data_IF_741847148060
#
_entry.id   IF_741847148060
#
_cell.length_a   1.000
_cell.length_b   1.000
_cell.length_c   1.000
_cell.angle_alpha   90.00
_cell.angle_beta   90.00
_cell.angle_gamma   90.00
#
_symmetry.space_group_name_H-M   'P 1'
#
loop_
_entity.id
_entity.type
_entity.pdbx_description
1 polymer ?
#
# COMPACT_ATOMS: atom_id res chain seq x y z
N UNK A 1 -19.35 -1.86 8.96
CA UNK A 1 -18.13 -0.51 8.53
C UNK A 1 -17.60 -0.48 7.40
N UNK A 2 -17.27 -1.13 6.54
CA UNK A 2 -17.59 -1.05 5.09
C UNK A 2 -18.55 -0.96 4.21
N UNK A 3 -19.68 -1.20 5.31
CA UNK A 3 -21.15 -1.09 5.04
C UNK A 3 -21.37 0.51 4.90
N UNK A 4 -21.22 1.48 5.98
CA UNK A 4 -21.23 2.48 6.53
C UNK A 4 -20.46 3.58 5.54
N UNK A 5 -19.21 3.25 5.67
CA UNK A 5 -17.94 3.51 4.25
C UNK A 5 -19.16 4.03 3.15
N UNK A 6 -19.15 2.79 2.33
CA UNK A 6 -19.58 2.56 0.82
C UNK A 6 -20.75 3.21 0.77
N UNK A 7 -21.79 3.13 2.01
CA UNK A 7 -23.04 3.99 1.44
C UNK A 7 -23.01 5.81 2.11
N UNK A 8 -21.77 5.60 2.79
CA UNK A 8 -21.61 7.56 3.35
C UNK A 8 -20.80 7.73 1.92
N UNK A 9 -20.29 6.95 1.06
CA UNK A 9 -19.19 7.62 -0.41
C UNK A 9 -20.47 7.81 -1.46
N UNK A 10 -21.62 7.14 -1.25
CA UNK A 10 -23.05 7.38 -2.19
C UNK A 10 -23.57 8.73 -1.53
N UNK A 11 -23.91 8.65 -0.53
CA UNK A 11 -24.63 9.74 0.34
C UNK A 11 -23.91 11.30 -0.10
N UNK A 12 -22.36 11.31 0.38
CA UNK A 12 -21.65 12.33 0.35
C UNK A 12 -21.58 13.02 -1.43
N UNK A 13 -21.60 11.75 -1.87
CA UNK A 13 -21.70 12.04 -3.44
C UNK A 13 -23.14 12.62 -4.19
N UNK A 14 -24.45 12.00 -3.60
CA UNK A 14 -25.47 12.42 -3.79
C UNK A 14 -25.05 14.17 -3.17
N UNK A 15 -24.99 14.50 -2.36
CA UNK A 15 -25.24 15.42 -2.08
C UNK A 15 -24.41 16.97 -2.31
N UNK A 16 -23.47 16.55 -2.59
CA UNK A 16 -22.32 17.15 -3.56
C UNK A 16 -22.78 17.26 -5.02
N UNK A 17 -23.59 16.38 -5.58
CA UNK A 17 -23.59 16.70 -6.63
C UNK A 17 -25.26 17.51 -6.82
N UNK A 18 -26.26 17.50 -6.19
CA UNK A 18 -27.32 18.11 -5.61
C UNK A 18 -26.97 19.51 -5.83
N UNK A 19 -25.73 20.07 -5.01
CA UNK A 19 -24.82 22.00 -4.90
C UNK A 19 -24.81 21.71 -6.33
N UNK A 20 -23.85 20.91 -6.72
CA UNK A 20 -23.36 21.67 -7.99
C UNK A 20 -25.14 21.78 -9.11
N UNK A 21 -25.69 20.98 -9.30
CA UNK A 21 -26.70 20.78 -10.13
C UNK A 21 -27.92 21.85 -9.52
N UNK A 22 -27.92 22.25 -8.35
CA UNK A 22 -28.80 22.90 -7.95
C UNK A 22 -28.26 24.77 -7.95
N UNK A 23 -27.40 24.75 -7.30
CA UNK A 23 -26.75 25.74 -6.99
C UNK A 23 -25.57 26.28 -7.96
N UNK A 24 -24.84 25.34 -8.68
CA UNK A 24 -24.14 25.47 -9.95
C UNK A 24 -24.17 25.55 -11.00
N UNK A 25 -25.72 24.95 -11.16
CA UNK A 25 -26.61 24.60 -12.65
C UNK A 25 -26.04 23.81 -13.82
N UNK A 26 -25.25 22.99 -13.31
CA UNK A 26 -24.27 22.00 -13.52
C UNK A 26 -25.29 20.39 -13.65
N UNK A 27 -26.33 20.49 -14.39
CA UNK A 27 -27.42 19.28 -14.86
C UNK A 27 -26.55 18.17 -15.36
N UNK A 28 -25.20 18.06 -16.08
CA UNK A 28 -24.42 17.30 -16.51
C UNK A 28 -23.71 16.52 -15.20
N UNK A 29 -23.86 16.79 -13.87
CA UNK A 29 -23.10 16.22 -13.13
C UNK A 29 -23.31 14.82 -12.64
N UNK A 30 -25.06 14.25 -12.73
CA UNK A 30 -25.38 12.97 -12.93
C UNK A 30 -25.14 11.90 -13.62
N UNK A 31 -25.26 12.90 -14.68
CA UNK A 31 -24.77 11.61 -16.06
C UNK A 31 -23.04 11.35 -16.16
N UNK A 32 -22.48 12.56 -15.48
CA UNK A 32 -20.51 11.69 -15.14
C UNK A 32 -20.56 11.32 -14.03
N UNK A 33 -21.63 10.95 -13.35
CA UNK A 33 -21.05 10.13 -11.78
C UNK A 33 -21.91 9.20 -12.36
N UNK A 34 -23.07 8.39 -13.52
CA UNK A 34 -23.43 7.23 -13.91
C UNK A 34 -22.20 6.69 -14.74
N UNK A 35 -21.56 7.68 -15.52
CA UNK A 35 -20.54 7.27 -16.74
C UNK A 35 -19.30 6.51 -16.03
N UNK A 36 -19.07 7.71 -14.57
CA UNK A 36 -17.89 7.19 -13.85
C UNK A 36 -18.24 5.76 -13.30
N UNK A 37 -19.18 5.49 -12.51
CA UNK A 37 -20.00 3.93 -12.14
C UNK A 37 -19.76 2.78 -12.81
N UNK A 38 -20.11 3.26 -14.56
CA UNK A 38 -19.66 2.10 -15.10
C UNK A 38 -17.90 2.00 -15.73
N UNK A 39 -17.52 3.52 -15.86
CA UNK A 39 -16.32 3.06 -16.04
C UNK A 39 -15.42 2.57 -14.98
N UNK A 40 -15.59 2.72 -13.58
CA UNK A 40 -14.63 1.59 -12.72
C UNK A 40 -15.01 0.48 -12.68
N UNK A 41 -16.44 0.28 -12.81
CA UNK A 41 -16.66 -1.49 -13.06
C UNK A 41 -16.03 -1.76 -14.26
N UNK A 42 -15.42 -1.00 -15.35
CA UNK A 42 -14.60 -2.28 -16.34
C UNK A 42 -13.13 -1.95 -16.31
N UNK A 43 -12.39 -0.61 -15.30
CA UNK A 43 -11.58 -0.52 -14.79
C UNK A 43 -11.20 -2.01 -13.20
N UNK A 44 -11.92 -2.05 -12.98
CA UNK A 44 -12.20 -3.60 -11.90
C UNK A 44 -11.72 -4.84 -12.70
N UNK A 45 -12.18 -4.76 -13.84
CA UNK A 45 -11.89 -6.11 -14.68
C UNK A 45 -10.93 -5.88 -15.11
N UNK A 46 -9.99 -5.09 -15.31
CA UNK A 46 -8.84 -4.71 -16.32
C UNK A 46 -8.18 -5.08 -15.18
N UNK A 47 -7.95 -4.45 -13.76
CA UNK A 47 -7.21 -4.73 -12.65
C UNK A 47 -6.75 -6.40 -12.91
N UNK A 48 -8.80 -6.80 -12.69
CA UNK A 48 -8.48 -8.56 -12.61
C UNK A 48 -7.68 -9.46 -13.21
N UNK A 49 -7.82 -8.79 -14.69
CA UNK A 49 -6.71 -10.15 -15.72
C UNK A 49 -5.25 -9.80 -15.25
N UNK A 50 -5.00 -8.80 -14.70
CA UNK A 50 -3.40 -8.07 -14.34
C UNK A 50 -3.32 -9.26 -12.50
N UNK A 51 -4.56 -8.89 -11.72
CA UNK A 51 -4.14 -10.20 -10.99
C UNK A 51 -4.47 -11.42 -11.08
N UNK A 52 -5.00 -11.83 -11.77
CA UNK A 52 -5.30 -13.23 -12.46
C UNK A 52 -3.77 -13.65 -12.38
N UNK A 53 -2.96 -13.23 -13.73
CA UNK A 53 -1.80 -13.46 -14.19
C UNK A 53 -0.88 -13.40 -13.14
N UNK A 54 -0.52 -12.51 -12.06
CA UNK A 54 0.28 -12.21 -11.15
C UNK A 54 -0.14 -12.81 -9.90
N UNK A 55 -0.74 -12.85 -9.22
CA UNK A 55 -1.47 -14.43 -8.03
C UNK A 55 -1.02 -15.56 -8.58
N UNK A 56 -1.28 -15.93 -9.91
CA UNK A 56 -1.03 -17.47 -10.21
C UNK A 56 0.58 -17.38 -10.22
N UNK A 57 1.12 -16.65 -10.74
CA UNK A 57 2.84 -16.70 -10.72
C UNK A 57 3.51 -16.27 -9.35
N UNK A 58 3.23 -16.09 -8.60
CA UNK A 58 3.98 -15.56 -7.34
C UNK A 58 3.25 -16.89 -5.97
N UNK A 59 1.70 -17.25 -6.29
CA UNK A 59 1.79 -18.13 -5.57
C UNK A 59 1.78 -19.60 -6.06
N UNK A 60 2.65 -19.40 -7.42
CA UNK A 60 3.27 -20.91 -7.30
C UNK A 60 4.53 -20.64 -7.22
N UNK A 61 5.24 -20.29 -7.10
CA UNK A 61 6.97 -20.00 -6.77
C UNK A 61 6.85 -19.89 -5.43
N UNK A 62 6.33 -18.90 -4.34
CA UNK A 62 5.33 -19.49 -3.00
C UNK A 62 5.61 -21.02 -2.70
N UNK A 63 4.85 -21.71 -3.26
CA UNK A 63 4.68 -22.94 -3.12
C UNK A 63 5.89 -24.07 -2.81
N UNK A 64 7.16 -23.41 -4.22
CA UNK A 64 8.00 -24.29 -4.21
C UNK A 64 8.81 -23.54 -2.79
N UNK A 65 8.81 -22.58 -2.38
CA UNK A 65 9.25 -22.03 -1.31
C UNK A 65 9.08 -22.76 -0.03
N UNK A 66 7.38 -22.66 0.10
CA UNK A 66 6.75 -23.68 1.16
C UNK A 66 7.47 -25.29 1.39
N UNK A 67 7.46 -25.89 0.43
CA UNK A 67 7.80 -27.11 0.17
C UNK A 67 9.27 -27.40 0.62
N UNK A 68 9.77 -26.15 0.19
CA UNK A 68 11.36 -25.97 0.65
C UNK A 68 11.73 -26.14 1.84
N UNK A 69 10.87 -25.80 2.63
CA UNK A 69 11.06 -25.32 4.16
C UNK A 69 11.40 -24.25 4.37
N UNK A 70 11.30 -23.07 3.28
CA UNK A 70 11.61 -21.34 3.54
C UNK A 70 11.26 -20.92 4.21
N UNK A 71 10.00 -20.98 4.38
CA UNK A 71 8.93 -20.59 5.09
C UNK A 71 8.90 -20.36 6.45
N UNK A 72 9.23 -21.57 6.99
CA UNK A 72 9.65 -22.18 8.41
C UNK A 72 10.54 -21.74 9.06
N UNK A 73 11.94 -21.83 7.97
CA UNK A 73 12.97 -21.25 8.65
C UNK A 73 12.95 -19.41 8.66
N UNK A 74 12.25 -18.50 7.72
CA UNK A 74 12.23 -17.60 8.16
C UNK A 74 11.27 -17.10 9.30
N UNK A 75 10.27 -17.69 9.62
CA UNK A 75 9.65 -17.87 10.52
C UNK A 75 10.28 -18.09 12.31
N UNK A 76 11.06 -19.32 11.73
CA UNK A 76 11.95 -18.93 13.41
C UNK A 76 12.95 -17.77 13.26
N UNK A 77 13.48 -17.14 12.21
CA UNK A 77 14.69 -16.28 12.42
C UNK A 77 13.99 -14.97 13.39
N UNK A 78 12.62 -15.15 12.34
CA UNK A 78 11.86 -13.37 13.27
C UNK A 78 10.92 -13.84 14.27
N UNK A 79 10.70 -15.20 15.04
CA UNK A 79 10.12 -15.60 15.85
C UNK A 79 10.46 -14.47 17.28
N UNK A 80 11.73 -14.47 17.64
CA UNK A 80 12.05 -13.71 18.69
C UNK A 80 11.43 -12.09 18.60
N UNK A 81 10.89 -11.48 17.52
CA UNK A 81 10.30 -10.44 17.12
C UNK A 81 9.39 -10.49 17.55
N UNK A 82 8.58 -11.58 16.58
CA UNK A 82 7.05 -11.42 16.63
C UNK A 82 6.55 -11.83 17.71
N UNK A 83 7.36 -13.03 18.79
CA UNK A 83 6.82 -13.27 19.85
C UNK A 83 6.49 -12.37 20.56
N UNK A 84 7.05 -10.91 20.34
CA UNK A 84 6.42 -9.52 21.58
C UNK A 84 5.19 -8.86 20.61
N UNK A 85 5.37 -8.90 19.43
CA UNK A 85 4.47 -8.16 18.51
C UNK A 85 3.07 -8.78 18.44
N UNK A 86 3.01 -10.23 18.27
CA UNK A 86 2.30 -11.50 18.34
C UNK A 86 2.01 -12.50 19.11
N UNK A 87 2.02 -11.86 20.33
CA UNK A 87 1.79 -12.79 21.07
C UNK A 87 0.70 -14.19 20.80
N UNK A 88 -0.60 -13.96 20.30
CA UNK A 88 -1.39 -14.73 19.82
C UNK A 88 -0.75 -15.77 18.99
N UNK A 89 0.16 -15.40 18.27
CA UNK A 89 0.36 -16.44 16.77
C UNK A 89 1.66 -17.37 17.81
N UNK A 90 1.22 -18.61 17.62
CA UNK A 90 2.51 -19.69 17.79
C UNK A 90 3.79 -20.03 17.51
N UNK A 91 4.75 -20.41 18.29
CA UNK A 91 5.84 -20.39 17.46
C UNK A 91 6.46 -21.14 16.84
N UNK A 92 6.89 -20.52 15.18
CA UNK A 92 6.98 -21.80 14.37
C UNK A 92 5.63 -21.79 13.40
N UNK A 93 4.73 -20.73 13.42
CA UNK A 93 3.62 -20.92 13.14
C UNK A 93 3.87 -20.43 11.47
N UNK A 94 3.72 -21.60 10.31
CA UNK A 94 3.74 -20.86 8.87
C UNK A 94 3.41 -19.33 8.59
N UNK A 95 2.17 -18.53 9.48
CA UNK A 95 2.02 -17.24 9.30
C UNK A 95 3.31 -16.14 9.76
N UNK A 96 4.11 -16.68 10.33
CA UNK A 96 5.35 -15.65 11.01
C UNK A 96 6.40 -15.73 9.77
N UNK A 97 6.28 -16.72 8.99
CA UNK A 97 7.34 -16.88 8.01
C UNK A 97 6.41 -16.26 6.70
N UNK A 98 5.07 -16.53 6.42
CA UNK A 98 4.45 -15.92 5.32
C UNK A 98 4.29 -13.85 5.65
N UNK A 99 4.53 -13.38 6.65
CA UNK A 99 4.24 -11.79 7.43
C UNK A 99 5.46 -11.87 6.80
N UNK A 100 6.85 -12.45 7.38
CA UNK A 100 8.14 -11.72 6.87
C UNK A 100 8.33 -11.75 5.21
N UNK A 101 7.65 -12.70 4.42
CA UNK A 101 8.04 -12.78 3.14
C UNK A 101 7.39 -11.53 2.41
N UNK A 102 6.21 -11.40 3.43
CA UNK A 102 5.63 -10.65 2.83
C UNK A 102 5.97 -8.99 3.14
N UNK A 103 6.32 -8.77 3.90
CA UNK A 103 7.33 -7.24 4.37
C UNK A 103 8.60 -6.78 3.60
N UNK A 104 9.22 -8.58 3.39
CA UNK A 104 10.40 -8.51 2.39
C UNK A 104 10.18 -8.16 1.04
N UNK A 105 8.64 -8.16 0.41
CA UNK A 105 8.57 -8.17 -0.69
C UNK A 105 8.15 -6.65 -1.07
N UNK A 106 7.28 -6.43 -0.08
CA UNK A 106 7.16 -4.68 -0.32
C UNK A 106 8.33 -3.56 0.00
N UNK A 107 8.99 -4.41 1.23
CA UNK A 107 10.46 -3.89 1.22
C UNK A 107 10.84 -3.49 0.09
N UNK A 108 11.49 -4.17 -0.76
CA UNK A 108 11.95 -4.49 -2.15
C UNK A 108 11.29 -3.96 -3.13
N UNK A 109 10.20 -3.70 -2.95
CA UNK A 109 9.06 -3.03 -4.11
C UNK A 109 8.88 -3.83 -4.89
N UNK A 110 8.38 -5.27 -4.39
CA UNK A 110 7.72 -6.09 -5.18
C UNK A 110 6.50 -6.31 -5.01
N UNK A 111 5.70 -5.44 -5.31
CA UNK A 111 4.35 -5.03 -4.63
C UNK A 111 3.32 -6.42 -5.21
N UNK A 112 4.05 -6.79 -6.77
CA UNK A 112 3.41 -8.09 -7.39
C UNK A 112 3.19 -9.39 -6.13
N UNK A 113 4.33 -9.27 -5.97
CA UNK A 113 4.66 -10.56 -5.20
C UNK A 113 4.19 -10.43 -4.03
N UNK A 114 4.01 -9.68 -3.37
CA UNK A 114 3.60 -9.07 -1.48
C UNK A 114 2.08 -9.38 -1.74
N UNK A 115 1.58 -8.97 -2.15
CA UNK A 115 -0.42 -9.22 -2.26
C UNK A 115 -0.61 -10.68 -1.88
N UNK A 116 -0.20 -11.43 -3.19
CA UNK A 116 -0.54 -12.89 -2.77
C UNK A 116 -0.13 -13.69 -1.79
N UNK A 117 1.33 -12.92 -1.22
CA UNK A 117 2.05 -13.80 -0.20
C UNK A 117 1.12 -13.24 1.32
N UNK A 118 0.75 -11.92 1.19
CA UNK A 118 -0.19 -11.23 2.34
C UNK A 118 -1.62 -11.60 2.65
N UNK A 119 -1.90 -12.33 1.48
CA UNK A 119 -3.11 -13.06 1.21
C UNK A 119 -3.12 -14.19 2.19
N UNK A 120 -2.06 -15.10 1.57
CA UNK A 120 -1.73 -16.58 2.43
C UNK A 120 -1.69 -15.91 3.46
N UNK A 121 -0.98 -14.94 4.02
CA UNK A 121 -0.78 -14.83 5.62
C UNK A 121 -1.86 -14.15 6.40
N UNK A 122 -2.86 -13.87 6.00
CA UNK A 122 -3.98 -13.51 6.54
C UNK A 122 -4.96 -14.53 6.79
N UNK A 123 -4.70 -15.68 5.85
CA UNK A 123 -5.88 -17.43 6.26
C UNK A 123 -4.60 -17.87 7.10
N UNK A 124 -3.37 -17.49 7.37
CA UNK A 124 -3.27 -18.49 7.93
C UNK A 124 -2.92 -17.87 9.53
N UNK A 125 -3.43 -16.58 9.39
CA UNK A 125 -4.03 -15.75 10.76
C UNK A 125 -5.09 -16.12 11.00
N UNK A 126 -6.21 -16.58 10.25
CA UNK A 126 -7.34 -16.63 10.28
C UNK A 126 -7.89 -17.84 10.94
N UNK A 127 -6.89 -18.76 10.41
CA UNK A 127 -7.11 -20.40 11.28
C UNK A 127 -6.69 -20.38 12.73
N UNK A 128 -5.56 -19.34 13.24
CA UNK A 128 -5.83 -18.79 14.82
C UNK A 128 -6.52 -18.20 15.38
N UNK A 129 -7.67 -17.68 14.56
CA UNK A 129 -8.46 -16.35 15.35
C UNK A 129 -9.56 -17.23 15.67
N UNK A 130 -9.76 -16.73 16.85
CA UNK A 130 -10.64 -17.34 17.79
C UNK A 130 -12.48 -17.09 17.45
N UNK A 131 -12.44 -16.14 16.36
CA UNK A 131 -13.56 -15.53 15.85
C UNK A 131 -13.29 -15.20 14.01
N UNK A 132 -14.76 -15.86 13.13
CA UNK A 132 -14.59 -16.37 12.25
C UNK A 132 -15.02 -14.69 11.63
N UNK A 133 -15.67 -13.78 12.21
CA UNK A 133 -15.91 -12.24 11.99
C UNK A 133 -15.52 -11.02 12.40
N UNK A 134 -13.95 -10.96 13.20
CA UNK A 134 -13.90 -9.97 13.80
C UNK A 134 -12.62 -10.47 14.05
N UNK A 135 -11.72 -9.33 13.82
CA UNK A 135 -10.21 -9.27 13.13
C UNK A 135 -9.43 -9.51 14.86
N UNK A 136 -8.28 -10.30 14.23
CA UNK A 136 -7.44 -10.89 15.39
C UNK A 136 -6.48 -9.76 15.61
N UNK A 137 -5.53 -9.24 17.38
CA UNK A 137 -4.36 -8.34 17.14
C UNK A 137 -3.54 -8.53 16.32
N UNK A 138 -2.85 -10.10 15.62
CA UNK A 138 -2.18 -10.03 14.85
C UNK A 138 -2.30 -9.49 13.60
N UNK A 139 -3.70 -10.49 12.92
CA UNK A 139 -4.51 -9.62 11.77
C UNK A 139 -4.17 -8.24 11.89
N UNK A 140 -4.39 -7.60 12.82
CA UNK A 140 -4.61 -5.99 12.62
C UNK A 140 -3.25 -5.33 12.34
N UNK A 141 -2.30 -6.13 13.48
CA UNK A 141 -0.67 -5.45 13.06
C UNK A 141 -0.38 -5.64 11.58
N UNK A 142 -0.79 -6.72 11.33
CA UNK A 142 -0.35 -7.26 10.19
C UNK A 142 -0.63 -6.32 8.79
N UNK A 143 -2.12 -6.00 8.93
CA UNK A 143 -2.87 -5.30 7.71
C UNK A 143 -2.48 -3.48 8.18
N UNK A 144 -1.81 -3.42 9.03
CA UNK A 144 -1.75 -1.51 9.22
C UNK A 144 -0.46 -1.60 8.67
N UNK A 145 0.78 -2.28 9.22
CA UNK A 145 2.33 -2.30 8.61
C UNK A 145 2.30 -2.00 7.38
N UNK A 146 1.42 -3.77 6.62
CA UNK A 146 1.11 -3.14 4.87
C UNK A 146 0.74 -2.09 4.17
N UNK A 147 -0.46 -1.34 5.14
CA UNK A 147 -0.98 -0.47 4.68
C UNK A 147 0.09 1.01 4.86
N UNK A 148 1.04 0.79 5.33
CA UNK A 148 2.28 2.05 6.16
C UNK A 148 3.22 1.38 5.31
N UNK A 149 3.22 0.51 4.13
CA UNK A 149 5.01 -0.43 3.80
C UNK A 149 5.74 0.70 3.60
N UNK A 150 7.36 0.23 3.70
CA UNK A 150 8.30 0.90 3.64
C UNK A 150 8.57 0.19 2.16
N UNK A 151 8.44 1.28 1.39
CA UNK A 151 9.16 0.84 0.02
C UNK A 151 10.55 1.49 -0.23
N UNK A 152 11.49 0.47 -0.39
CA UNK A 152 13.04 0.98 -0.56
C UNK A 152 13.34 1.66 -1.52
N UNK A 153 12.95 1.05 -2.68
CA UNK A 153 13.37 1.68 -4.24
C UNK A 153 12.16 2.20 -5.02
N UNK A 154 11.26 3.45 -5.26
CA UNK A 154 9.78 3.67 -5.82
C UNK A 154 9.84 3.78 -7.18
N UNK A 155 10.60 2.72 -7.75
CA UNK A 155 10.90 2.53 -9.43
C UNK A 155 9.65 2.90 -10.45
N UNK A 156 8.65 2.42 -9.56
CA UNK A 156 7.55 2.87 -10.52
C UNK A 156 7.52 4.86 -10.77
N UNK A 157 7.62 5.32 -9.50
CA UNK A 157 7.50 6.69 -9.46
C UNK A 157 9.08 6.92 -10.21
N UNK A 158 9.74 6.64 -10.07
CA UNK A 158 10.59 7.39 -11.02
C UNK A 158 10.65 6.92 -12.50
N UNK A 159 9.93 5.98 -12.75
CA UNK A 159 9.45 6.03 -14.55
C UNK A 159 8.58 6.97 -14.93
N UNK A 160 7.54 7.11 -13.72
CA UNK A 160 6.47 8.38 -14.27
C UNK A 160 7.18 9.74 -14.46
N UNK A 161 7.80 10.01 -13.58
CA UNK A 161 8.56 11.13 -13.85
C UNK A 161 9.17 11.06 -15.12
N UNK A 162 10.17 9.95 -15.29
CA UNK A 162 10.62 9.95 -16.59
C UNK A 162 9.68 10.57 -17.98
N UNK A 163 9.22 9.32 -17.61
CA UNK A 163 7.26 9.70 -19.03
C UNK A 163 6.70 10.86 -18.93
N UNK A 164 7.12 11.74 -17.55
CA UNK A 164 6.50 13.27 -17.70
C UNK A 164 7.68 14.19 -17.99
N UNK A 165 9.00 14.02 -18.50
CA UNK A 165 9.75 14.57 -19.08
C UNK A 165 10.80 14.93 -17.55
N UNK A 166 11.08 14.82 -16.90
CA UNK A 166 11.67 14.91 -15.69
C UNK A 166 13.50 14.91 -15.61
N UNK A 167 14.15 15.93 -15.39
CA UNK A 167 15.47 15.98 -15.57
C UNK A 167 15.92 15.09 -14.69
N UNK A 168 16.08 14.99 -13.79
CA UNK A 168 15.97 13.87 -12.29
C UNK A 168 14.98 13.17 -11.52
N UNK A 169 14.87 11.71 -12.28
CA UNK A 169 13.39 11.59 -12.08
C UNK A 169 13.68 11.08 -10.58
N UNK A 170 14.83 10.91 -10.11
CA UNK A 170 15.20 10.39 -8.83
C UNK A 170 15.49 11.56 -7.42
N UNK A 171 15.08 12.38 -8.25
CA UNK A 171 14.61 14.37 -6.98
C UNK A 171 14.03 13.50 -5.74
N UNK A 172 12.94 12.78 -5.73
CA UNK A 172 11.69 12.62 -5.03
C UNK A 172 12.48 10.96 -4.26
N UNK A 173 13.22 10.81 -3.98
CA UNK A 173 13.76 9.52 -3.50
C UNK A 173 13.63 9.56 -2.26
N UNK A 174 14.34 10.55 -1.61
CA UNK A 174 14.46 10.74 -0.23
C UNK A 174 13.33 11.35 0.58
N UNK A 175 12.41 12.23 -0.41
CA UNK A 175 11.75 12.16 0.30
C UNK A 175 10.53 11.25 0.58
N UNK A 176 10.52 10.44 -0.32
CA UNK A 176 9.45 9.31 -0.50
C UNK A 176 9.71 8.54 0.88
N UNK A 177 11.03 8.44 1.21
CA UNK A 177 11.74 7.19 1.84
C UNK A 177 11.20 8.25 3.22
N UNK A 178 11.69 9.11 3.26
CA UNK A 178 11.14 9.91 5.20
C UNK A 178 9.83 9.90 5.56
N UNK A 179 8.79 10.13 4.13
CA UNK A 179 7.39 10.18 4.14
C UNK A 179 6.86 8.92 4.46
N UNK A 180 7.32 7.49 3.65
CA UNK A 180 7.54 6.12 4.13
C UNK A 180 7.91 6.10 5.85
N UNK A 181 8.47 5.91 5.77
CA UNK A 181 9.09 5.74 7.58
C UNK A 181 8.51 6.25 8.61
N UNK A 182 7.71 7.78 8.06
CA UNK A 182 7.18 8.37 9.02
C UNK A 182 5.66 7.79 9.51
N UNK A 183 5.19 7.12 8.46
CA UNK A 183 4.18 6.26 7.89
C UNK A 183 4.07 5.29 8.22
N UNK A 184 5.26 4.56 8.41
CA UNK A 184 4.96 3.00 9.07
C UNK A 184 5.64 3.01 10.37
N UNK A 185 6.06 4.12 11.23
CA UNK A 185 6.57 4.12 12.45
C UNK A 185 5.42 4.95 12.80
N UNK A 186 4.61 5.41 12.58
CA UNK A 186 3.19 5.77 13.31
C UNK A 186 1.93 4.66 13.39
N UNK A 187 2.04 3.95 12.10
CA UNK A 187 1.22 2.37 11.79
C UNK A 187 1.16 1.86 12.93
N UNK A 188 2.64 1.36 13.60
CA UNK A 188 3.42 0.88 14.21
C UNK A 188 3.18 1.32 15.56
N UNK A 189 3.42 2.40 15.90
CA UNK A 189 2.97 3.01 17.24
C UNK A 189 1.63 2.99 17.81
N UNK A 190 0.66 3.42 16.35
CA UNK A 190 -1.06 3.29 16.59
C UNK A 190 -1.17 2.26 16.89
N UNK A 191 -1.14 1.15 16.67
CA UNK A 191 -1.47 -0.05 16.92
C UNK A 191 -0.37 -0.79 18.29
N UNK A 192 0.39 -0.39 18.37
CA UNK A 192 1.48 -0.92 19.83
C UNK A 192 0.39 -0.45 21.02
N UNK A 193 0.07 1.25 20.65
CA UNK A 193 -0.79 1.71 21.52
C UNK A 193 -2.47 1.29 21.96
N UNK A 194 -3.02 0.84 20.69
CA UNK A 194 -4.30 0.27 21.01
C UNK A 194 -4.41 -1.17 21.53
N UNK A 195 -3.16 -1.71 20.93
CA UNK A 195 -2.68 -3.03 21.80
C UNK A 195 -1.93 -3.32 22.88
N UNK A 196 -1.39 -2.68 23.66
CA UNK A 196 -0.57 -2.70 24.01
C UNK A 196 0.70 -2.76 24.33
N UNK A 197 1.26 -2.87 22.95
CA UNK A 197 2.44 -3.56 23.05
C UNK A 197 3.28 -3.19 23.47
N UNK A 198 4.27 -3.73 24.06
CA UNK A 198 5.30 -3.80 25.28
C UNK A 198 6.79 -3.14 24.37
N UNK A 199 6.77 -2.57 23.15
CA UNK A 199 7.54 -1.64 22.24
C UNK A 199 9.02 -1.12 23.31
N UNK A 200 8.70 -0.80 24.44
CA UNK A 200 10.13 -1.00 25.08
C UNK A 200 11.17 -2.61 25.52
N UNK A 201 10.41 -3.56 25.19
CA UNK A 201 10.77 -4.33 25.22
C UNK A 201 12.78 -4.51 24.89
N UNK A 202 13.64 -5.20 25.17
CA UNK A 202 15.34 -5.00 24.22
C UNK A 202 14.99 -5.76 23.00
N UNK A 203 14.10 -6.87 22.95
CA UNK A 203 14.21 -7.59 21.84
C UNK A 203 13.45 -6.55 20.54
N UNK A 204 12.65 -5.95 20.86
CA UNK A 204 11.83 -5.20 19.80
C UNK A 204 12.83 -3.65 19.90
N UNK A 205 13.39 -3.28 20.53
CA UNK A 205 14.22 -2.08 20.27
C UNK A 205 15.36 -2.22 20.32
N UNK A 206 16.13 -4.19 20.35
CA UNK A 206 16.88 -3.89 19.00
C UNK A 206 16.66 -4.41 17.94
N UNK A 207 15.66 -4.86 17.15
CA UNK A 207 15.06 -4.96 15.68
C UNK A 207 14.61 -3.92 15.77
N UNK A 208 14.03 -2.80 16.42
CA UNK A 208 13.87 -1.71 15.72
C UNK A 208 15.06 -0.80 15.56
N UNK A 209 15.95 -0.62 16.60
CA UNK A 209 17.53 -0.14 16.56
C UNK A 209 18.11 -0.93 14.89
N UNK A 210 17.96 -1.66 15.06
CA UNK A 210 18.82 -2.41 13.89
C UNK A 210 18.25 -2.54 12.70
N UNK A 211 17.05 -1.83 12.51
CA UNK A 211 16.17 -1.75 10.95
C UNK A 211 16.38 -0.20 10.99
N UNK A 212 16.59 0.53 11.98
CA UNK A 212 16.80 2.32 11.79
C UNK A 212 18.14 2.42 11.28
N UNK A 213 19.32 1.96 12.10
CA UNK A 213 20.60 1.73 11.77
C UNK A 213 21.11 1.15 10.26
N UNK A 214 19.90 0.44 9.72
CA UNK A 214 20.29 -0.57 8.39
C UNK A 214 19.59 0.77 7.22
N UNK A 215 18.83 1.08 7.90
CA UNK A 215 17.50 2.07 6.36
C UNK A 215 18.69 3.37 6.66
N UNK A 216 18.59 4.06 7.83
CA UNK A 216 19.25 5.14 7.85
C UNK A 216 20.86 5.18 7.38
N UNK A 217 21.84 3.72 7.35
CA UNK A 217 23.43 3.90 6.87
C UNK A 217 23.15 3.80 5.29
N UNK A 218 21.80 3.02 4.85
CA UNK A 218 21.38 2.90 3.41
C UNK A 218 21.23 3.97 2.66
N UNK A 219 20.35 5.19 3.30
CA UNK A 219 19.93 6.39 2.91
C UNK A 219 21.07 7.30 3.23
N UNK A 220 21.87 7.07 4.01
CA UNK A 220 23.41 7.76 3.74
C UNK A 220 24.02 7.43 2.82
N UNK A 221 24.19 6.35 2.56
CA UNK A 221 24.90 5.68 1.32
C UNK A 221 24.45 6.17 -0.27
N UNK A 222 22.90 5.92 0.04
CA UNK A 222 21.85 6.24 -1.22
C UNK A 222 22.20 8.02 -1.26
N UNK A 223 22.14 8.38 -0.63
CA UNK A 223 22.37 9.85 -0.16
C UNK A 223 23.49 10.62 -1.01
N UNK A 224 24.56 9.85 -1.10
CA UNK A 224 26.06 9.95 -1.88
C UNK A 224 25.98 9.63 -3.30
N UNK A 225 25.41 9.24 -3.97
CA UNK A 225 25.43 8.96 -4.85
C UNK A 225 24.79 9.97 -6.13
N UNK A 226 25.24 9.98 -7.19
CA UNK A 226 24.75 11.07 -8.17
C UNK A 226 23.25 10.57 -8.44
N UNK A 227 22.26 11.05 -9.44
CA UNK A 227 20.92 10.61 -9.66
C UNK A 227 21.44 9.71 -10.71
N UNK A 228 22.12 9.89 -11.84
CA UNK A 228 22.25 8.97 -12.59
C UNK A 228 22.89 7.26 -12.07
N UNK A 229 24.08 7.28 -11.22
CA UNK A 229 23.97 6.33 -10.62
C UNK A 229 22.66 5.40 -9.38
N UNK A 230 21.78 6.62 -8.98
CA UNK A 230 21.05 6.23 -7.78
C UNK A 230 20.00 5.47 -9.04
N UNK A 231 19.16 6.20 -9.99
CA UNK A 231 18.51 5.61 -10.93
C UNK A 231 19.22 4.47 -11.50
N UNK A 232 20.58 3.99 -11.95
CA UNK A 232 20.49 2.94 -12.47
C UNK A 232 20.67 1.72 -11.77
N UNK A 233 21.11 2.05 -10.32
CA UNK A 233 21.07 1.17 -9.04
C UNK A 233 19.91 0.56 -8.59
N UNK A 234 19.05 1.60 -8.51
CA UNK A 234 17.84 1.02 -8.27
C UNK A 234 16.85 0.12 -9.43
N UNK A 235 17.31 0.37 -10.39
CA UNK A 235 16.40 -0.86 -11.47
C UNK A 235 17.39 -1.73 -11.52
N UNK A 236 18.53 -1.60 -11.32
CA UNK A 236 19.81 -3.16 -11.17
C UNK A 236 19.32 -4.02 -10.27
N UNK A 237 19.27 -3.48 -8.63
CA UNK A 237 18.55 -4.08 -8.16
C UNK A 237 17.24 -4.79 -7.89
N UNK A 238 16.67 -3.86 -8.39
CA UNK A 238 15.12 -4.47 -8.25
C UNK A 238 14.70 -5.37 -9.20
N UNK A 239 15.45 -5.30 -10.73
CA UNK A 239 15.56 -6.48 -11.73
C UNK A 239 16.19 -7.00 -10.87
N UNK A 240 17.29 -7.45 -9.99
CA UNK A 240 18.09 -8.46 -10.05
C UNK A 240 17.51 -9.22 -8.51
N UNK A 241 17.16 -8.88 -7.60
CA UNK A 241 16.74 -9.14 -6.50
C UNK A 241 15.32 -9.56 -7.07
N UNK A 242 14.39 -9.28 -8.00
CA UNK A 242 13.25 -10.01 -8.41
C UNK A 242 13.45 -11.25 -8.94
N UNK A 243 14.61 -11.41 -9.64
CA UNK A 243 14.75 -12.25 -10.28
C UNK A 243 15.79 -13.51 -9.47
N UNK A 244 16.50 -12.84 -9.08
CA UNK A 244 17.24 -13.73 -8.20
C UNK A 244 16.63 -14.03 -6.87
N UNK A 245 15.31 -13.76 -6.61
CA UNK A 245 14.28 -14.70 -5.23
C UNK A 245 13.64 -15.57 -6.11
N UNK A 246 13.11 -15.47 -7.29
CA UNK A 246 12.74 -16.84 -8.16
C UNK A 246 13.79 -17.90 -8.36
N UNK A 247 14.84 -17.35 -8.70
CA UNK A 247 16.23 -18.31 -8.76
C UNK A 247 16.15 -19.09 -7.60
N UNK A 248 16.79 -18.51 -6.49
CA UNK A 248 16.65 -18.99 -5.09
C UNK A 248 15.71 -19.86 -5.04
N UNK A 249 14.26 -19.67 -4.76
CA UNK A 249 12.95 -20.61 -4.52
C UNK A 249 13.37 -21.79 -5.39
N UNK A 250 13.25 -21.54 -6.98
CA UNK A 250 13.58 -22.80 -7.85
C UNK A 250 14.59 -23.68 -7.32
N UNK A 251 15.97 -23.47 -6.76
CA UNK A 251 17.01 -23.46 -6.30
C UNK A 251 17.15 -24.40 -5.32
N UNK A 252 16.32 -23.71 -4.08
CA UNK A 252 16.14 -24.27 -3.11
C UNK A 252 15.64 -25.41 -2.90
N UNK A 253 14.23 -25.21 -3.78
CA UNK A 253 13.35 -26.21 -4.24
C UNK A 253 13.99 -27.34 -4.59
N UNK A 254 14.73 -27.58 -5.82
CA UNK A 254 15.38 -28.14 -6.53
C UNK A 254 16.55 -29.55 -5.49
N UNK A 255 17.58 -28.29 -4.68
CA UNK A 255 18.17 -28.62 -3.70
C UNK A 255 17.81 -29.68 -2.58
N UNK A 256 16.39 -29.21 -2.54
CA UNK A 256 15.53 -30.48 -1.29
C UNK A 256 14.89 -31.02 -2.10
N UNK A 257 14.71 -31.71 -3.50
CA UNK A 257 14.32 -32.44 -4.34
C UNK A 257 12.96 -32.35 -4.00
N UNK A 258 12.24 -30.84 -4.23
CA UNK A 258 11.08 -30.67 -4.52
C UNK A 258 10.67 -30.65 -5.69
N UNK A 259 9.56 -31.59 -6.24
CA UNK A 259 9.17 -31.74 -8.24
C UNK A 259 8.85 -29.92 -8.11
N UNK A 260 9.43 -29.03 -8.44
CA UNK A 260 9.51 -28.06 -8.68
C UNK A 260 7.86 -27.07 -9.54
N UNK A 261 7.73 -28.00 -10.29
CA UNK A 261 7.02 -27.53 -11.77
C UNK A 261 5.74 -27.94 -10.92
N UNK A 262 5.43 -29.23 -10.37
CA UNK A 262 4.50 -29.63 -9.52
C UNK A 262 3.99 -28.82 -8.77
N UNK A 263 4.44 -28.52 -7.80
CA UNK A 263 4.56 -27.66 -6.47
C UNK A 263 3.83 -26.45 -7.32
N UNK A 264 5.14 -25.56 -8.75
CA UNK A 264 4.33 -24.09 -9.21
C UNK A 264 3.26 -24.47 -9.53
N UNK A 265 2.25 -25.54 -10.01
CA UNK A 265 0.99 -25.70 -10.41
C UNK A 265 0.50 -25.88 -9.61
N UNK A 266 0.32 -26.13 -8.92
CA UNK A 266 -0.05 -26.48 -7.22
C UNK A 266 -0.46 -25.24 -6.61
N UNK A 267 0.36 -23.86 -6.83
CA UNK A 267 0.58 -22.72 -6.15
C UNK A 267 -0.65 -22.20 -7.00
N UNK A 268 0.07 -21.88 -8.35
CA UNK A 268 -0.82 -21.41 -9.50
C UNK A 268 -2.01 -21.16 -9.39
N UNK A 269 -2.90 -22.74 -9.22
CA UNK A 269 -4.37 -22.75 -8.83
C UNK A 269 -5.05 -22.07 -7.88
N UNK A 270 -4.16 -22.50 -6.24
CA UNK A 270 -4.78 -21.37 -5.44
C UNK A 270 -4.68 -19.63 -5.66
N UNK A 271 -3.60 -19.17 -6.56
CA UNK A 271 -3.76 -17.99 -7.09
C UNK A 271 -5.10 -17.57 -7.84
N UNK A 272 -5.10 -18.22 -8.86
CA UNK A 272 -6.37 -18.18 -9.44
C UNK A 272 -7.54 -17.94 -8.67
N UNK A 273 -7.83 -19.50 -7.48
CA UNK A 273 -8.85 -18.96 -6.41
C UNK A 273 -9.27 -17.57 -5.98
N UNK A 274 -8.19 -17.22 -5.57
CA UNK A 274 -7.76 -16.16 -4.98
C UNK A 274 -8.35 -15.01 -5.43
N UNK A 275 -7.64 -14.42 -6.49
CA UNK A 275 -8.22 -13.89 -7.77
C UNK A 275 -9.25 -13.59 -8.10
N UNK A 276 -10.01 -14.78 -8.56
CA UNK A 276 -11.86 -15.05 -8.17
C UNK A 276 -12.11 -14.19 -7.22
N UNK A 277 -12.16 -14.11 -6.14
CA UNK A 277 -12.94 -14.37 -4.70
C UNK A 277 -12.55 -12.58 -4.25
N UNK A 278 -11.65 -11.82 -5.36
CA UNK A 278 -11.38 -10.14 -4.94
C UNK A 278 -12.66 -9.23 -5.71
N UNK A 279 -12.74 -9.95 -7.13
CA UNK A 279 -13.58 -9.41 -7.69
C UNK A 279 -14.78 -8.43 -7.44
N UNK A 280 -15.29 -9.05 -6.53
CA UNK A 280 -16.75 -8.65 -5.76
C UNK A 280 -16.26 -7.41 -5.02
N UNK A 281 -15.41 -7.46 -4.31
CA UNK A 281 -15.03 -6.28 -3.41
C UNK A 281 -14.65 -5.21 -4.21
N UNK A 282 -13.81 -5.42 -5.29
CA UNK A 282 -12.56 -5.02 -6.05
C UNK A 282 -13.99 -3.72 -7.24
N UNK A 283 -15.34 -4.34 -7.70
CA UNK A 283 -16.13 -3.85 -7.93
C UNK A 283 -16.89 -2.73 -7.22
N UNK A 284 -17.36 -3.15 -6.23
CA UNK A 284 -17.56 -2.38 -5.04
C UNK A 284 -17.26 -1.09 -4.54
N UNK A 285 -15.66 -1.12 -4.18
CA UNK A 285 -15.09 0.17 -3.09
C UNK A 285 -14.88 0.61 -4.65
N UNK A 286 -14.41 0.79 -5.81
CA UNK A 286 -14.12 1.23 -7.15
C UNK A 286 -15.06 2.15 -7.72
N UNK A 287 -16.43 1.67 -7.67
CA UNK A 287 -17.30 1.85 -8.17
C UNK A 287 -17.97 3.60 -7.39
N UNK A 288 -17.88 2.66 -6.04
CA UNK A 288 -18.17 3.92 -5.01
C UNK A 288 -17.47 5.30 -4.91
N UNK A 289 -15.73 5.06 -5.10
CA UNK A 289 -15.04 6.22 -5.13
C UNK A 289 -15.32 7.34 -6.55
N UNK A 290 -15.36 6.20 -7.35
CA UNK A 290 -15.67 6.94 -8.73
C UNK A 290 -16.83 7.85 -8.90
N UNK A 291 -17.79 7.26 -8.29
CA UNK A 291 -19.04 8.38 -8.03
C UNK A 291 -18.80 9.67 -6.89
N UNK A 292 -18.17 9.26 -5.99
CA UNK A 292 -17.97 10.12 -4.83
C UNK A 292 -16.74 11.35 -5.97
N UNK A 293 -16.04 10.92 -6.56
CA UNK A 293 -14.30 12.05 -7.60
C UNK A 293 -15.57 12.46 -8.49
N UNK A 294 -16.44 11.64 -9.39
CA UNK A 294 -17.19 12.39 -9.89
C UNK A 294 -18.36 13.29 -9.82
N UNK A 295 -19.14 13.20 -8.88
CA UNK A 295 -19.68 14.18 -8.00
C UNK A 295 -19.19 15.68 -7.64
N UNK A 296 -17.89 16.21 -7.51
CA UNK A 296 -17.41 17.25 -7.09
C UNK A 296 -17.11 17.03 -5.45
N UNK A 297 -17.62 16.25 -4.68
CA UNK A 297 -17.04 16.06 -3.20
C UNK A 297 -16.04 16.39 -2.89
N UNK A 298 -15.12 15.62 -3.65
CA UNK A 298 -13.48 15.91 -3.39
C UNK A 298 -13.19 17.64 -3.64
N UNK A 299 -13.55 17.83 -4.64
CA UNK A 299 -13.34 19.68 -4.93
C UNK A 299 -14.11 20.50 -3.85
N UNK A 300 -14.88 20.18 -3.66
CA UNK A 300 -15.81 20.94 -2.28
C UNK A 300 -14.59 20.82 -0.92
N UNK A 301 -14.23 19.42 -0.70
CA UNK A 301 -13.39 19.22 0.23
C UNK A 301 -12.34 20.15 0.00
N UNK A 302 -11.21 20.16 -1.20
CA UNK A 302 -10.24 20.76 -0.99
C UNK A 302 -10.32 22.37 -1.41
N UNK A 303 -11.34 22.49 -1.50
CA UNK A 303 -11.34 24.33 -1.65
C UNK A 303 -11.76 24.82 -0.19
N UNK A 304 -12.43 24.09 0.42
CA UNK A 304 -12.64 23.81 1.97
C UNK A 304 -11.20 24.21 2.64
N UNK A 305 -10.20 23.13 2.09
CA UNK A 305 -8.61 23.15 2.91
C UNK A 305 -8.14 24.05 2.36
N UNK A 306 -8.42 24.66 1.60
CA UNK A 306 -7.64 25.86 0.44
C UNK A 306 -8.04 26.99 1.75
N UNK A 307 -9.14 27.36 1.71
CA UNK A 307 -9.85 28.74 2.46
C UNK A 307 -9.54 28.55 3.42
N UNK A 308 -9.62 27.43 4.64
CA UNK A 308 -8.78 27.10 5.97
C UNK A 308 -7.29 27.56 6.16
N UNK A 309 -6.04 26.68 4.95
CA UNK A 309 -5.40 27.48 4.66
C UNK A 309 -4.55 29.08 4.82
N UNK A 310 -5.45 29.79 4.09
CA UNK A 310 -5.66 30.83 3.53
C UNK A 310 -5.46 31.88 4.62
N UNK A 311 -6.93 31.26 5.22
CA UNK A 311 -7.34 32.07 6.60
C UNK A 311 -6.60 31.91 7.73
N UNK A 312 -5.44 30.99 7.76
CA UNK A 312 -4.28 31.06 8.57
C UNK A 312 -3.20 31.50 8.20
N UNK A 313 -3.19 31.95 7.22
CA UNK A 313 -1.68 32.64 6.52
C UNK A 313 -0.54 31.33 6.18
N UNK A 314 -0.94 30.53 5.52
CA UNK A 314 0.31 29.85 5.42
C UNK A 314 -0.03 29.15 3.60
N UNK A 315 1.40 28.69 3.51
CA UNK A 315 1.02 28.34 1.86
C UNK A 315 0.73 27.04 1.58
N UNK A 316 -0.15 27.53 0.36
CA UNK A 316 -1.27 26.52 -0.38
C UNK A 316 -0.81 25.33 -1.74
N UNK A 317 0.47 25.78 -1.72
CA UNK A 317 1.13 25.25 -3.17
C UNK A 317 0.86 23.33 -2.87
N UNK A 318 0.60 23.48 -1.58
CA UNK A 318 0.61 21.72 -1.59
C UNK A 318 -0.63 21.29 -1.65
N UNK A 319 -1.57 22.17 -1.85
CA UNK A 319 -3.15 21.67 -1.60
C UNK A 319 -3.37 21.31 -3.34
N UNK A 320 -3.06 21.24 -4.23
CA UNK A 320 -3.03 20.76 -5.60
C UNK A 320 -2.43 19.59 -5.40
N UNK A 321 -1.19 18.88 -4.79
CA UNK A 321 -1.18 17.68 -4.68
C UNK A 321 -2.27 16.78 -3.69
N UNK A 322 -3.50 17.27 -2.80
CA UNK A 322 -3.91 16.26 -2.09
C UNK A 322 -4.79 15.73 -3.24
N UNK A 323 -5.46 15.61 -3.79
CA UNK A 323 -6.39 14.86 -4.62
C UNK A 323 -5.74 13.34 -4.82
N UNK A 324 -4.54 13.19 -4.82
CA UNK A 324 -3.66 12.20 -5.03
C UNK A 324 -3.61 11.73 -3.90
N UNK A 325 -3.61 12.34 -2.46
CA UNK A 325 -3.24 11.78 -1.19
C UNK A 325 -5.07 11.13 -0.58
N UNK A 326 -5.82 11.93 -1.07
CA UNK A 326 -7.60 11.70 -1.13
C UNK A 326 -7.92 10.40 -1.90
N UNK A 327 -7.30 10.03 -3.02
CA UNK A 327 -7.70 8.84 -3.62
C UNK A 327 -6.78 7.40 -3.27
N UNK A 328 -5.40 8.10 -2.86
CA UNK A 328 -4.65 6.45 -2.45
C UNK A 328 -4.90 5.83 -1.32
N UNK A 329 -5.86 5.66 -0.58
CA UNK A 329 -6.17 4.77 0.23
C UNK A 329 -7.01 4.06 -0.08
N UNK A 330 -8.05 4.22 -1.32
CA UNK A 330 -9.24 3.67 -1.71
C UNK A 330 -8.42 2.82 -2.81
N UNK A 331 -7.65 3.27 -4.10
CA UNK A 331 -6.70 3.39 -4.97
C UNK A 331 -5.78 3.77 -5.45
N UNK A 332 -4.62 3.44 -6.12
CA UNK A 332 -3.14 3.43 -6.15
C UNK A 332 -3.22 3.62 -7.52
N UNK A 333 -3.63 2.92 -8.73
CA UNK A 333 -4.08 3.46 -9.92
C UNK A 333 -4.85 4.68 -10.20
N UNK A 334 -5.86 5.25 -9.34
CA UNK A 334 -6.50 6.04 -9.42
C UNK A 334 -5.47 7.56 -8.90
N UNK A 335 -5.32 7.17 -7.92
CA UNK A 335 -4.51 8.13 -7.23
C UNK A 335 -3.03 8.32 -8.05
N UNK A 336 -1.96 7.22 -8.94
CA UNK A 336 -1.51 7.24 -10.02
C UNK A 336 -1.88 8.14 -11.32
N UNK A 337 -3.03 8.05 -11.29
CA UNK A 337 -3.04 9.25 -12.34
C UNK A 337 -3.55 10.50 -12.09
N UNK A 338 -3.98 10.85 -10.76
CA UNK A 338 -4.12 11.98 -10.22
C UNK A 338 -2.93 12.96 -10.15
N UNK A 339 -1.67 11.99 -10.06
CA UNK A 339 0.13 12.26 -9.84
C UNK A 339 0.27 12.69 -11.06
N UNK A 340 -0.36 11.37 -12.22
CA UNK A 340 0.12 12.16 -13.57
C UNK A 340 -0.57 13.43 -14.49
N UNK A 341 -1.72 13.52 -14.00
CA UNK A 341 -2.68 14.81 -14.11
C UNK A 341 -1.72 16.00 -13.62
N UNK A 342 -1.07 16.12 -12.29
CA UNK A 342 -0.80 17.12 -11.69
C UNK A 342 0.47 17.62 -12.30
N UNK A 343 1.42 16.27 -12.75
CA UNK A 343 2.56 16.66 -13.68
C UNK A 343 2.01 16.72 -15.09
N UNK A 344 1.00 16.95 -15.21
CA UNK A 344 0.78 17.44 -17.04
C UNK A 344 0.27 18.85 -16.61
N UNK A 345 -0.31 19.08 -15.85
CA UNK A 345 -0.96 20.19 -15.50
C UNK A 345 -0.43 21.47 -14.73
N UNK A 346 0.76 21.63 -13.89
CA UNK A 346 1.71 22.05 -13.24
C UNK A 346 3.31 21.82 -13.55
N UNK A 347 3.34 20.76 -14.50
CA UNK A 347 4.95 20.78 -14.61
C UNK A 347 5.54 19.44 -13.48
N UNK A 348 6.47 18.49 -14.06
CA UNK A 348 6.81 17.51 -13.48
C UNK A 348 7.51 17.84 -12.04
N UNK A 349 8.35 18.55 -12.04
CA UNK A 349 9.22 19.56 -11.28
C UNK A 349 7.90 20.39 -10.42
N UNK A 350 7.17 20.90 -10.60
CA UNK A 350 6.29 21.68 -9.93
C UNK A 350 6.81 21.25 -8.36
N UNK A 351 6.16 22.32 -7.34
CA UNK A 351 6.19 21.79 -5.95
C UNK A 351 4.52 20.95 -5.38
N UNK A 352 3.53 20.96 -6.67
CA UNK A 352 2.29 19.92 -6.26
C UNK A 352 3.11 18.72 -7.01
N UNK A 353 3.74 18.67 -7.97
CA UNK A 353 3.83 17.44 -8.59
C UNK A 353 4.69 16.58 -7.79
N UNK A 354 6.06 17.62 -7.16
CA UNK A 354 6.89 16.73 -5.70
C UNK A 354 6.35 16.25 -4.88
N UNK A 355 5.37 16.76 -4.43
CA UNK A 355 4.39 16.77 -2.98
C UNK A 355 3.43 15.00 -3.67
N UNK A 356 2.79 15.53 -4.18
CA UNK A 356 2.15 14.37 -5.21
C UNK A 356 2.92 12.71 -5.55
N UNK A 357 4.47 13.26 -6.02
CA UNK A 357 4.89 11.96 -6.18
C UNK A 357 5.42 11.42 -4.92
N UNK A 358 5.66 12.09 -3.79
CA UNK A 358 6.22 11.97 -2.51
C UNK A 358 5.09 11.01 -2.14
N UNK A 359 3.50 11.61 -1.75
CA UNK A 359 2.45 10.76 -1.79
C UNK A 359 2.06 9.72 -1.87
N UNK A 360 2.25 9.71 -3.27
CA UNK A 360 2.07 8.37 -4.38
C UNK A 360 2.92 7.16 -3.77
N UNK A 361 4.44 7.38 -3.73
CA UNK A 361 5.47 6.41 -2.85
C UNK A 361 5.59 6.23 -1.34
N UNK A 362 4.85 7.09 -1.00
CA UNK A 362 4.98 7.04 0.33
C UNK A 362 4.10 5.94 1.61
N UNK A 363 2.97 5.66 0.80
CA UNK A 363 2.03 4.76 1.74
C UNK A 363 1.06 3.74 0.58
N UNK A 364 0.63 2.87 1.15
CA UNK A 364 -0.05 1.98 0.51
C UNK A 364 -1.75 2.07 0.30
N UNK A 365 -2.50 1.25 -0.24
CA UNK A 365 -3.92 1.35 -0.40
C UNK A 365 -4.94 0.88 0.87
N UNK A 366 -5.16 1.50 1.89
CA UNK A 366 -5.55 1.27 3.01
C UNK A 366 -6.69 0.47 2.70
N UNK A 367 -8.02 1.27 2.66
CA UNK A 367 -9.44 0.52 2.44
C UNK A 367 -9.42 -0.41 1.24
N UNK A 368 -8.80 -0.57 -0.10
CA UNK A 368 -8.32 -1.90 -0.79
C UNK A 368 -7.57 -3.35 0.17
N UNK A 369 -6.69 -3.02 0.23
CA UNK A 369 -5.82 -3.87 1.36
C UNK A 369 -7.08 -4.56 2.37
N UNK A 370 -7.11 -3.78 2.94
CA UNK A 370 -8.61 -3.77 4.05
C UNK A 370 -10.22 -5.20 3.09
N UNK A 371 -9.86 -4.46 2.25
CA UNK A 371 -11.77 -5.16 1.11
C UNK A 371 -10.60 -6.51 0.99
N UNK A 372 -9.93 -6.56 0.38
CA UNK A 372 -8.90 -7.74 -0.08
C UNK A 372 -8.33 -8.65 1.19
N UNK A 373 -7.26 -8.16 1.70
CA UNK A 373 -7.20 -9.04 3.27
C UNK A 373 -8.36 -9.66 3.64
N UNK A 374 -9.06 -8.56 4.38
CA UNK A 374 -10.38 -8.98 5.25
C UNK A 374 -11.59 -9.94 4.73
N UNK A 375 -11.76 -9.03 3.65
CA UNK A 375 -12.61 -10.18 2.06
C UNK A 375 -12.11 -11.64 2.21
N UNK A 376 -10.74 -11.74 1.79
CA UNK A 376 -10.23 -13.46 1.30
C UNK A 376 -10.64 -14.20 2.97
N UNK A 377 -10.99 -13.64 3.97
CA UNK A 377 -10.92 -14.24 4.99
C UNK A 377 -12.04 -14.56 5.77
N UNK A 378 -13.27 -13.51 4.94
CA UNK A 378 -14.35 -12.91 5.47
C UNK A 378 -14.81 -12.46 6.92
N UNK A 379 -13.83 -11.38 7.40
CA UNK A 379 -13.78 -10.51 8.46
C UNK A 379 -14.72 -9.38 7.99
N UNK A 380 -15.45 -9.37 8.84
CA UNK A 380 -16.55 -8.11 8.37
C UNK A 380 -16.24 -6.93 9.46
N UNK A 381 -15.90 -7.25 11.17
CA UNK A 381 -15.60 -6.37 11.97
C UNK A 381 -14.14 -5.87 12.25
N UNK A 382 -13.80 -4.86 11.65
CA UNK A 382 -12.37 -4.25 11.80
C UNK A 382 -11.13 -4.19 12.68
N UNK A 383 -12.62 -4.07 13.66
CA UNK A 383 -11.91 -3.01 14.95
C UNK A 383 -11.21 -1.68 14.91
N UNK A 384 -10.39 -1.66 15.44
CA UNK A 384 -9.52 -0.55 15.58
C UNK A 384 -8.56 -0.54 14.36
N UNK A 385 -8.15 -1.79 13.04
CA UNK A 385 -7.41 -1.73 11.82
C UNK A 385 -7.54 -0.01 11.28
N UNK A 386 -8.80 0.06 10.84
CA UNK A 386 -8.83 1.59 10.01
C UNK A 386 -8.59 2.37 10.59
N UNK A 387 -8.52 2.84 12.05
CA UNK A 387 -8.18 3.98 12.60
C UNK A 387 -6.95 4.25 12.56
N UNK A 388 -6.10 2.98 13.02
CA UNK A 388 -4.75 2.85 13.02
C UNK A 388 -4.09 3.21 11.39
N UNK A 389 -4.81 2.55 10.56
CA UNK A 389 -3.94 2.66 9.07
C UNK A 389 -4.37 4.05 8.47
N UNK A 390 -5.20 4.33 8.86
CA UNK A 390 -5.94 5.77 8.44
C UNK A 390 -4.79 7.30 8.87
N UNK A 391 -4.45 6.59 10.57
CA UNK A 391 -3.22 7.70 11.03
C UNK A 391 -2.22 7.16 10.24
N UNK A 392 -1.71 5.98 10.35
CA UNK A 392 -0.37 5.83 9.23
C UNK A 392 -0.74 6.93 7.83
N UNK A 393 -1.96 6.43 7.15
CA UNK A 393 -1.62 7.38 5.64
C UNK A 393 -1.93 9.10 5.95
N UNK A 394 -2.78 9.28 7.41
CA UNK A 394 -2.57 11.08 7.66
C UNK A 394 -0.75 11.01 7.57
N UNK A 395 -0.39 10.40 8.64
CA UNK A 395 1.23 10.62 8.95
C UNK A 395 1.72 11.06 7.38
N UNK A 396 2.15 10.02 6.77
CA UNK A 396 2.58 9.73 5.27
C UNK A 396 2.26 11.26 4.65
N UNK A 397 0.72 11.69 4.33
CA UNK A 397 0.58 12.74 4.08
C UNK A 397 1.65 14.28 4.44
N UNK A 398 1.21 14.10 5.51
CA UNK A 398 2.27 15.03 6.72
C UNK A 398 3.27 15.16 6.44
N UNK A 399 4.05 13.84 6.86
CA UNK A 399 5.30 13.82 6.35
C UNK A 399 5.68 14.22 4.88
N UNK A 400 4.97 13.76 3.30
CA UNK A 400 4.90 14.09 2.54
C UNK A 400 5.12 15.75 2.39
N UNK A 401 4.10 16.56 2.96
CA UNK A 401 4.08 17.83 2.69
C UNK A 401 5.16 18.36 3.27
N UNK A 402 5.41 18.15 4.88
CA UNK A 402 6.77 18.37 5.70
C UNK A 402 8.14 18.62 4.56
N UNK A 403 8.22 17.40 4.52
CA UNK A 403 9.49 17.49 3.94
C UNK A 403 9.60 17.62 2.59
N UNK A 404 8.81 17.65 1.98
CA UNK A 404 8.65 18.55 0.28
C UNK A 404 8.74 19.85 0.58
N UNK A 405 8.38 20.50 1.52
CA UNK A 405 9.08 21.82 2.12
C UNK A 405 9.98 22.43 2.44
N UNK A 406 10.41 21.05 2.99
CA UNK A 406 11.90 21.29 3.58
C UNK A 406 13.01 21.30 2.36
N UNK A 407 12.87 20.16 1.48
CA UNK A 407 13.72 19.92 0.54
C UNK A 407 13.58 20.78 -0.62
N UNK A 408 12.59 21.63 -1.10
CA UNK A 408 11.78 22.15 -2.23
C UNK A 408 10.69 23.33 -2.00
N UNK A 409 10.48 23.71 -1.04
CA UNK A 409 9.93 24.83 -0.18
C UNK A 409 10.22 26.25 -0.52
#
# INVERSE_FOLDING_TARGET
MLNGLWLGFFVVAAIAACSRWLIGDDAGVFAAMVESLFAMARLSVEVMVVLFGTLTLWLGFLRIAERAGLVERLAVLLAPLFRRLMPEVPSGHPALGLITLNFTANGLGLDNAATPIGLKAMRALQELNPSQTTASNAQILFLVLNASSLTLLPVSIFMYRVQQGAPDPTLVFLPILLATSASSLVGLLSVAFMQRLRLHDPVVLAWLGCTALLLGGFMAFLAGLSATALAALSSLLGNLTLFGLILAFLLCGAFKRVPVYEAFVEGAKEGFEVAKSLLPYLVAMLCAVGVLRASGALEFGLDGIRWLIEALGWDTRFVDALPTALVKPFSGSAARAMLIETMQSHGVDSFPALVAATMQGSTETTFYVLAVYFGAVGIQRARHAVGCALLADLAGVLASIGVCYWFFG
#
